data_IF_794484819027
#
_entry.id   IF_794484819027
#
_cell.length_a   1.000
_cell.length_b   1.000
_cell.length_c   1.000
_cell.angle_alpha   90.00
_cell.angle_beta   90.00
_cell.angle_gamma   90.00
#
_symmetry.space_group_name_H-M   'P 1'
#
loop_
_entity.id
_entity.type
_entity.pdbx_description
1 polymer ?
#
# COMPACT_ATOMS: atom_id res chain seq x y z
N UNK A 1 8.83 -6.23 -6.53
CA UNK A 1 8.90 -5.87 -5.27
C UNK A 1 8.20 -7.33 -4.30
N UNK A 2 7.22 -7.56 -5.13
CA UNK A 2 6.32 -8.87 -3.84
C UNK A 2 7.00 -10.03 -3.74
N UNK A 3 8.09 -10.89 -4.84
CA UNK A 3 9.06 -11.99 -4.35
C UNK A 3 10.35 -11.13 -3.65
N UNK A 4 10.83 -10.07 -3.35
CA UNK A 4 11.76 -10.01 -2.15
C UNK A 4 11.03 -9.50 -1.16
N UNK A 5 9.95 -8.83 -1.08
CA UNK A 5 9.31 -8.66 0.45
C UNK A 5 8.96 -10.36 1.05
N UNK A 6 8.52 -10.99 0.30
CA UNK A 6 8.32 -12.56 1.11
C UNK A 6 9.60 -13.18 1.13
N UNK A 7 10.31 -12.98 -0.11
CA UNK A 7 11.55 -14.00 0.62
C UNK A 7 12.20 -13.09 2.01
N UNK A 8 11.83 -12.24 2.13
CA UNK A 8 12.72 -11.41 3.53
C UNK A 8 11.44 -12.42 4.82
N UNK A 9 10.25 -12.12 4.43
CA UNK A 9 8.95 -12.36 5.46
C UNK A 9 9.18 -13.86 5.55
N UNK A 10 9.32 -14.79 4.53
CA UNK A 10 9.43 -16.42 4.81
C UNK A 10 10.94 -16.08 5.86
N UNK A 11 12.14 -15.79 5.30
CA UNK A 11 13.27 -15.94 5.94
C UNK A 11 12.87 -15.65 7.67
N UNK A 12 12.74 -14.54 8.16
CA UNK A 12 12.20 -14.07 9.24
C UNK A 12 11.21 -14.98 9.93
N UNK A 13 10.00 -15.48 9.51
CA UNK A 13 9.25 -16.71 9.90
C UNK A 13 9.83 -17.86 9.85
N UNK A 14 10.50 -18.26 8.71
CA UNK A 14 11.38 -20.03 9.27
C UNK A 14 12.44 -19.76 10.00
N UNK A 15 12.75 -18.53 10.76
CA UNK A 15 13.82 -18.79 11.46
C UNK A 15 13.24 -18.73 12.89
N UNK A 16 12.24 -19.24 13.05
CA UNK A 16 11.26 -19.51 14.36
C UNK A 16 10.81 -20.51 14.21
N UNK A 17 11.39 -21.27 14.08
CA UNK A 17 10.66 -23.18 13.47
C UNK A 17 9.88 -24.00 15.15
N UNK A 18 9.73 -23.04 15.83
CA UNK A 18 9.55 -23.76 17.02
C UNK A 18 8.04 -22.99 17.24
N UNK A 19 7.49 -21.71 16.39
CA UNK A 19 6.14 -20.80 16.54
C UNK A 19 5.67 -21.25 14.94
N UNK A 20 6.57 -21.18 13.92
CA UNK A 20 5.85 -21.54 12.21
C UNK A 20 6.32 -22.35 12.08
N UNK A 21 5.56 -23.50 10.96
CA UNK A 21 5.41 -23.66 9.59
C UNK A 21 5.77 -23.07 8.44
N UNK A 22 5.85 -22.58 7.85
CA UNK A 22 5.92 -21.68 6.78
C UNK A 22 5.45 -22.36 5.44
N UNK A 23 4.42 -22.10 4.58
CA UNK A 23 4.20 -22.59 3.16
C UNK A 23 4.26 -21.15 2.02
N UNK A 24 5.14 -21.57 2.11
CA UNK A 24 5.69 -20.48 0.57
C UNK A 24 4.63 -20.84 -0.79
N UNK A 25 3.36 -19.75 -0.96
CA UNK A 25 2.73 -19.39 -2.12
C UNK A 25 3.72 -18.41 -3.05
N UNK A 26 3.95 -19.26 -4.55
CA UNK A 26 3.94 -18.54 -5.32
C UNK A 26 2.12 -17.74 -6.33
N UNK A 27 2.04 -16.60 -6.89
CA UNK A 27 0.70 -16.44 -7.22
C UNK A 27 1.18 -16.26 -8.78
N UNK A 28 1.12 -16.81 -9.81
CA UNK A 28 1.99 -16.11 -11.31
C UNK A 28 0.92 -15.15 -11.95
N UNK A 29 1.11 -14.50 -12.70
CA UNK A 29 0.63 -13.59 -13.60
C UNK A 29 -0.42 -13.57 -14.48
N UNK A 30 -0.94 -14.96 -14.41
CA UNK A 30 -2.07 -15.81 -14.88
C UNK A 30 -3.02 -16.23 -13.97
N UNK A 31 -2.80 -16.03 -12.72
CA UNK A 31 -3.81 -16.33 -11.71
C UNK A 31 -3.57 -17.14 -10.92
N UNK A 32 -2.54 -18.28 -11.51
CA UNK A 32 -2.34 -19.64 -11.37
C UNK A 32 -1.52 -19.78 -9.53
N UNK A 33 -1.66 -20.54 -8.90
CA UNK A 33 -0.69 -20.63 -7.48
C UNK A 33 -0.38 -21.95 -7.35
N UNK A 34 1.05 -21.97 -6.50
CA UNK A 34 2.12 -22.96 -6.86
C UNK A 34 3.03 -22.83 -5.39
N UNK A 35 3.02 -23.66 -4.87
CA UNK A 35 3.52 -24.57 -3.43
C UNK A 35 4.82 -24.17 -3.96
N UNK A 36 5.44 -23.52 -3.39
CA UNK A 36 7.38 -23.71 -3.54
C UNK A 36 7.88 -24.21 -2.16
N UNK A 37 9.22 -24.80 -2.44
CA UNK A 37 10.05 -25.30 -1.31
C UNK A 37 10.69 -23.94 -0.54
N UNK A 38 10.89 -23.00 -1.11
CA UNK A 38 11.59 -21.59 -0.96
C UNK A 38 10.87 -20.56 -1.45
N UNK A 39 10.57 -19.77 -1.11
CA UNK A 39 9.97 -18.14 -1.69
C UNK A 39 10.78 -17.36 -2.69
N UNK A 40 10.46 -17.22 -4.17
CA UNK A 40 11.33 -16.75 -5.26
C UNK A 40 10.53 -16.83 -6.07
N UNK A 41 11.02 -16.46 -7.39
CA UNK A 41 10.39 -16.64 -8.67
C UNK A 41 9.54 -17.82 -8.86
N UNK A 42 8.97 -18.40 -9.63
CA UNK A 42 8.21 -19.72 -10.41
C UNK A 42 9.52 -20.58 -10.59
N UNK A 43 9.90 -21.72 -10.17
CA UNK A 43 10.48 -22.78 -10.50
C UNK A 43 9.39 -24.28 -11.25
N UNK A 44 10.08 -24.56 -12.31
CA UNK A 44 9.41 -25.97 -12.60
C UNK A 44 8.95 -27.32 -11.59
N UNK A 45 9.55 -27.15 -10.29
CA UNK A 45 9.24 -27.83 -9.83
C UNK A 45 8.03 -27.85 -8.65
N UNK A 46 7.49 -26.47 -8.59
CA UNK A 46 6.68 -25.91 -7.41
C UNK A 46 5.23 -26.69 -8.25
N UNK A 47 4.46 -26.79 -6.99
CA UNK A 47 3.69 -27.80 -7.65
C UNK A 47 1.84 -26.99 -7.32
N UNK A 48 1.26 -27.12 -8.31
CA UNK A 48 0.00 -26.43 -8.13
C UNK A 48 -0.45 -26.96 -7.51
N UNK A 49 -1.42 -25.62 -6.93
CA UNK A 49 -2.44 -25.95 -5.43
C UNK A 49 -3.44 -24.88 -6.02
N UNK A 50 -4.44 -25.39 -5.43
CA UNK A 50 -5.98 -24.18 -5.56
C UNK A 50 -6.66 -24.07 -4.54
N UNK A 51 -6.91 -22.85 -3.98
CA UNK A 51 -7.70 -22.76 -2.36
C UNK A 51 -8.77 -23.38 -3.23
N UNK A 52 -9.41 -23.89 -1.43
CA UNK A 52 -10.65 -24.49 -1.66
C UNK A 52 -11.39 -23.74 -0.71
N UNK A 53 -12.80 -24.14 -0.36
CA UNK A 53 -13.74 -24.25 0.76
C UNK A 53 -13.91 -25.40 1.45
N UNK A 54 -12.84 -25.49 2.59
CA UNK A 54 -13.39 -27.29 3.13
C UNK A 54 -13.19 -27.24 4.46
N UNK A 55 -13.43 -27.50 5.80
CA UNK A 55 -13.11 -27.63 6.86
C UNK A 55 -11.97 -28.02 7.14
N UNK A 56 -11.68 -28.74 6.83
CA UNK A 56 -9.96 -29.79 6.80
C UNK A 56 -8.84 -28.60 6.22
N UNK A 57 -8.96 -28.19 5.08
CA UNK A 57 -7.91 -27.67 4.13
C UNK A 57 -8.27 -26.68 3.58
N UNK A 58 -7.62 -25.51 2.80
CA UNK A 58 -8.19 -24.74 2.91
C UNK A 58 -7.11 -24.14 1.25
N UNK A 59 -6.23 -25.18 1.11
CA UNK A 59 -5.00 -25.42 0.19
C UNK A 59 -5.02 -26.93 -0.29
N UNK A 60 -5.52 -27.22 -1.79
CA UNK A 60 -5.04 -28.71 -2.24
C UNK A 60 -4.18 -28.79 -3.13
N UNK A 61 -3.44 -30.14 -3.39
CA UNK A 61 -2.53 -29.86 -4.44
C UNK A 61 -3.56 -30.42 -6.05
N UNK A 62 -3.56 -29.90 -7.22
CA UNK A 62 -4.53 -29.89 -8.36
C UNK A 62 -4.06 -31.50 -8.70
N UNK A 63 -3.25 -32.40 -8.34
CA UNK A 63 -2.66 -33.72 -8.22
C UNK A 63 -3.82 -34.77 -7.37
N UNK A 64 -4.60 -33.90 -5.85
CA UNK A 64 -4.91 -34.43 -5.18
C UNK A 64 -3.62 -35.07 -4.22
N UNK A 65 -2.63 -35.13 -4.06
CA UNK A 65 -1.67 -35.46 -3.55
C UNK A 65 -1.26 -35.34 -1.91
N UNK A 66 -1.29 -33.74 -1.85
CA UNK A 66 -1.66 -33.33 -0.30
C UNK A 66 -2.65 -32.21 -0.62
N UNK A 67 -3.06 -32.01 0.85
CA UNK A 67 -3.81 -30.98 1.77
C UNK A 67 -2.95 -29.94 2.56
N UNK A 68 -3.03 -28.62 2.72
CA UNK A 68 -2.60 -27.66 3.53
C UNK A 68 -3.60 -26.90 4.42
N UNK A 69 -4.08 -26.97 5.44
CA UNK A 69 -4.81 -26.06 6.36
C UNK A 69 -4.03 -24.87 6.92
N UNK A 70 -3.89 -23.75 6.28
CA UNK A 70 -3.07 -22.92 6.80
C UNK A 70 -4.13 -22.40 7.96
N UNK A 71 -3.37 -21.51 9.41
CA UNK A 71 -3.53 -20.84 10.28
C UNK A 71 -4.11 -19.52 9.99
N UNK A 72 -3.38 -19.34 9.31
CA UNK A 72 -3.00 -17.68 8.64
C UNK A 72 -2.48 -17.55 7.61
N UNK A 73 -2.67 -16.75 6.51
CA UNK A 73 -2.34 -16.19 5.23
C UNK A 73 -1.51 -14.62 5.46
N UNK A 74 -0.26 -14.89 5.12
CA UNK A 74 0.62 -13.71 4.99
C UNK A 74 0.31 -12.80 3.53
N UNK A 75 -0.05 -12.23 3.17
CA UNK A 75 -0.37 -11.67 1.53
C UNK A 75 0.69 -10.50 1.75
N UNK A 76 1.61 -10.83 0.61
CA UNK A 76 2.81 -10.14 0.29
C UNK A 76 2.92 -9.79 -0.70
N UNK A 77 1.96 -8.85 -1.24
CA UNK A 77 1.59 -8.74 -2.82
C UNK A 77 1.25 -7.57 -3.30
N UNK A 78 1.88 -7.15 -4.27
CA UNK A 78 1.43 -5.45 -4.50
C UNK A 78 0.99 -5.16 -5.71
N UNK A 79 0.13 -4.09 -5.83
CA UNK A 79 -0.76 -3.54 -7.02
C UNK A 79 -2.07 -4.04 -6.80
N UNK A 80 -2.49 -3.91 -8.07
CA UNK A 80 -4.00 -4.00 -8.51
C UNK A 80 -4.15 -5.54 -8.18
N UNK A 81 -5.17 -6.01 -7.66
CA UNK A 81 -6.32 -7.17 -7.24
C UNK A 81 -5.69 -7.42 -5.80
N UNK A 82 -4.50 -6.78 -5.09
CA UNK A 82 -3.81 -7.21 -4.52
C UNK A 82 -3.62 -6.47 -3.12
N UNK A 83 -3.99 -4.87 -3.19
CA UNK A 83 -3.82 -3.93 -2.29
C UNK A 83 -5.21 -3.37 -2.30
N UNK A 84 -6.17 -3.71 -3.43
CA UNK A 84 -7.28 -2.89 -3.26
C UNK A 84 -8.68 -3.88 -3.20
N UNK A 85 -8.32 -4.69 -2.05
CA UNK A 85 -9.96 -5.43 -1.43
C UNK A 85 -9.64 -6.73 -1.99
N UNK A 86 -9.49 -7.20 -3.45
CA UNK A 86 -9.67 -8.48 -3.95
C UNK A 86 -9.03 -9.10 -3.11
N UNK A 87 -8.03 -9.23 -3.18
CA UNK A 87 -7.22 -10.58 -2.65
C UNK A 87 -8.01 -10.44 -0.43
N UNK A 88 -8.47 -9.53 -0.46
CA UNK A 88 -8.81 -9.67 0.99
C UNK A 88 -10.13 -10.47 1.05
N UNK A 89 -11.17 -9.81 -0.20
CA UNK A 89 -12.27 -10.11 -0.32
C UNK A 89 -12.30 -11.94 -0.48
N UNK A 90 -11.66 -12.42 -1.41
CA UNK A 90 -11.22 -13.23 -1.63
C UNK A 90 -10.90 -14.65 -0.19
N UNK A 91 -9.71 -14.20 0.83
CA UNK A 91 -9.51 -14.49 1.91
C UNK A 91 -10.36 -14.48 2.80
N UNK A 92 -11.32 -13.67 2.70
CA UNK A 92 -12.64 -13.57 3.89
C UNK A 92 -13.88 -14.85 3.11
N UNK A 93 -13.79 -14.90 2.07
CA UNK A 93 -14.77 -16.17 1.86
C UNK A 93 -14.25 -17.59 1.60
N UNK A 94 -12.90 -17.34 1.93
CA UNK A 94 -12.04 -18.63 2.38
C UNK A 94 -12.35 -19.09 3.69
N UNK A 95 -12.74 -17.81 4.78
CA UNK A 95 -12.68 -18.03 5.82
C UNK A 95 -11.02 -18.14 6.87
N UNK A 96 -10.43 -17.57 6.10
CA UNK A 96 -9.46 -17.71 6.67
C UNK A 96 -8.32 -16.66 6.91
N UNK A 97 -8.21 -16.18 8.32
CA UNK A 97 -7.42 -15.02 9.21
C UNK A 97 -6.29 -14.65 7.74
N UNK A 98 -5.96 -13.54 7.73
CA UNK A 98 -4.73 -12.86 7.09
C UNK A 98 -4.54 -11.28 7.73
N UNK A 99 -3.00 -11.52 7.56
CA UNK A 99 -2.03 -10.38 7.79
C UNK A 99 -2.61 -9.27 7.00
N UNK A 100 -2.90 -8.07 8.01
CA UNK A 100 -3.03 -6.54 6.68
C UNK A 100 -4.57 -6.15 6.63
N UNK A 101 -4.57 -5.03 6.10
CA UNK A 101 -6.18 -4.23 6.25
C UNK A 101 -7.25 -5.08 5.48
N UNK A 102 -8.40 -5.04 6.11
CA UNK A 102 -9.19 -5.60 5.59
C UNK A 102 -10.15 -4.83 4.29
N UNK A 103 -11.28 -5.85 3.82
CA UNK A 103 -11.24 -5.08 2.16
C UNK A 103 -11.86 -3.96 1.89
N UNK A 104 -12.40 -3.43 3.35
CA UNK A 104 -13.28 -2.21 3.08
C UNK A 104 -11.66 -1.10 3.42
N UNK A 105 -10.07 -0.97 4.41
CA UNK A 105 -9.79 0.09 4.06
C UNK A 105 -8.59 -0.34 3.02
N UNK A 106 -8.52 -1.20 2.31
CA UNK A 106 -7.88 -1.53 1.33
C UNK A 106 -8.41 -1.28 0.16
N UNK A 107 -9.64 -1.22 -0.15
CA UNK A 107 -10.78 -0.39 -0.93
C UNK A 107 -10.45 1.06 -1.05
N UNK A 108 -11.07 1.68 -0.44
CA UNK A 108 -10.96 3.09 0.11
C UNK A 108 -9.13 3.46 0.20
N UNK A 109 -7.95 2.47 0.46
CA UNK A 109 -7.04 3.21 0.67
C UNK A 109 -6.52 3.15 -0.59
N UNK A 110 -6.79 2.40 -1.99
CA UNK A 110 -6.21 2.29 -3.29
C UNK A 110 -6.90 3.47 -4.14
N UNK A 111 -7.73 3.59 -3.70
CA UNK A 111 -9.00 5.13 -4.08
C UNK A 111 -8.09 6.25 -3.76
N UNK A 112 -7.25 7.14 -4.38
CA UNK A 112 -6.61 8.12 -3.94
C UNK A 112 -7.70 9.35 -4.48
N UNK A 113 -9.11 9.18 -4.31
CA UNK A 113 -9.72 10.11 -4.34
C UNK A 113 -10.73 9.87 -2.72
N UNK A 114 -10.96 8.69 -2.69
CA UNK A 114 -11.68 8.11 -1.65
C UNK A 114 -10.92 8.79 -0.53
N UNK A 115 -10.17 8.08 -0.71
CA UNK A 115 -8.57 8.55 0.63
C UNK A 115 -8.59 9.58 1.46
N UNK A 116 -8.78 10.69 0.19
CA UNK A 116 -7.84 12.10 0.08
C UNK A 116 -9.29 12.30 0.93
N UNK A 117 -10.37 12.37 0.39
CA UNK A 117 -12.13 12.69 0.73
C UNK A 117 -11.77 12.38 2.65
N UNK A 118 -11.32 11.30 2.60
CA UNK A 118 -11.29 10.50 4.31
C UNK A 118 -10.41 11.09 5.06
N UNK A 119 -8.84 11.52 4.44
CA UNK A 119 -8.38 12.12 5.38
C UNK A 119 -8.61 13.59 5.38
N UNK A 120 -9.25 14.21 4.55
CA UNK A 120 -9.62 15.58 4.57
C UNK A 120 -11.03 16.03 5.92
N UNK A 121 -11.54 14.73 6.00
CA UNK A 121 -12.74 14.92 7.30
C UNK A 121 -12.26 14.17 8.24
N UNK A 122 -11.25 13.43 8.15
CA UNK A 122 -9.79 13.37 9.85
C UNK A 122 -9.12 14.94 9.98
N UNK A 123 -9.50 15.67 9.12
CA UNK A 123 -8.37 16.75 9.41
C UNK A 123 -7.26 16.89 9.39
N UNK A 124 -6.72 16.26 8.07
CA UNK A 124 -5.81 16.15 7.86
C UNK A 124 -5.60 16.70 6.21
N UNK A 125 -4.24 17.94 6.13
CA UNK A 125 -4.14 18.55 4.87
C UNK A 125 -4.11 17.58 4.23
N UNK A 126 -4.89 18.10 2.75
CA UNK A 126 -4.51 17.57 1.31
C UNK A 126 -4.76 18.68 0.33
N UNK A 127 -3.96 18.34 -0.47
CA UNK A 127 -3.85 19.29 -1.56
C UNK A 127 -5.23 19.20 -2.32
N UNK A 128 -5.64 20.55 -3.13
CA UNK A 128 -6.98 21.06 -4.30
C UNK A 128 -6.48 19.73 -5.48
N UNK A 129 -7.62 19.10 -5.70
CA UNK A 129 -8.22 18.34 -6.86
C UNK A 129 -9.23 18.03 -7.17
N UNK A 130 -9.10 17.90 -8.73
CA UNK A 130 -10.62 17.35 -9.67
C UNK A 130 -10.43 15.99 -10.14
N UNK A 131 -11.55 15.44 -10.08
CA UNK A 131 -11.84 14.26 -10.70
C UNK A 131 -12.33 14.50 -12.05
N UNK A 132 -11.75 13.46 -13.04
CA UNK A 132 -12.15 13.70 -14.37
C UNK A 132 -12.35 11.99 -14.78
N UNK A 133 -13.41 11.53 -15.00
CA UNK A 133 -13.91 10.66 -16.00
C UNK A 133 -14.54 10.29 -17.19
N UNK A 134 -13.75 9.07 -17.70
CA UNK A 134 -13.59 9.14 -19.37
C UNK A 134 -14.91 8.67 -19.72
N UNK A 135 -16.04 8.17 -18.92
CA UNK A 135 -17.78 7.90 -18.83
C UNK A 135 -18.61 9.33 -19.02
N UNK A 136 -18.18 10.04 -17.84
CA UNK A 136 -18.81 11.41 -18.05
C UNK A 136 -18.41 12.40 -18.45
N UNK A 137 -17.34 12.23 -19.03
CA UNK A 137 -16.81 13.44 -19.91
C UNK A 137 -16.19 14.74 -19.25
N UNK A 138 -15.77 15.32 -19.85
CA UNK A 138 -14.82 16.57 -19.11
C UNK A 138 -15.05 17.64 -19.92
N UNK A 139 -14.96 18.64 -19.19
CA UNK A 139 -14.42 19.85 -19.63
C UNK A 139 -13.21 20.72 -19.36
N UNK A 140 -12.35 20.50 -20.83
CA UNK A 140 -11.03 20.61 -20.68
C UNK A 140 -10.85 22.00 -20.26
N UNK A 141 -11.70 23.11 -21.19
CA UNK A 141 -11.33 24.41 -20.78
C UNK A 141 -11.59 25.09 -19.44
N UNK A 142 -12.48 24.47 -18.42
CA UNK A 142 -12.96 24.36 -17.46
C UNK A 142 -12.01 24.13 -16.18
N UNK A 143 -11.61 22.68 -16.68
CA UNK A 143 -10.28 22.64 -16.12
C UNK A 143 -8.76 23.01 -15.62
N UNK A 144 -8.12 23.32 -17.47
CA UNK A 144 -7.30 24.63 -17.27
C UNK A 144 -7.25 25.65 -16.91
N UNK A 145 -8.67 26.52 -16.76
CA UNK A 145 -9.04 27.43 -16.20
C UNK A 145 -8.15 27.37 -14.56
N UNK A 146 -8.96 25.90 -14.04
CA UNK A 146 -9.05 25.57 -12.71
C UNK A 146 -7.29 25.22 -12.24
N UNK A 147 -6.45 24.42 -13.41
CA UNK A 147 -5.11 24.58 -13.06
C UNK A 147 -4.32 25.82 -12.95
N UNK A 148 -4.82 26.59 -13.52
CA UNK A 148 -4.31 28.01 -13.48
C UNK A 148 -5.04 29.14 -12.12
N UNK A 149 -6.14 28.81 -11.92
CA UNK A 149 -6.24 29.32 -10.59
C UNK A 149 -5.33 28.32 -9.46
N UNK A 150 -5.28 27.26 -9.63
CA UNK A 150 -4.38 26.44 -8.06
C UNK A 150 -3.21 26.98 -8.44
N UNK A 151 -2.64 27.24 -9.75
CA UNK A 151 -0.83 27.44 -10.34
C UNK A 151 -0.39 25.99 -10.37
N UNK A 152 0.64 26.18 -11.08
CA UNK A 152 1.64 25.34 -11.90
C UNK A 152 2.72 25.01 -10.92
N UNK A 153 2.82 23.61 -11.08
CA UNK A 153 2.58 22.58 -12.16
C UNK A 153 1.20 22.15 -11.64
N UNK A 154 0.13 21.05 -12.41
CA UNK A 154 -0.26 20.24 -11.74
C UNK A 154 -0.09 18.71 -11.67
N UNK A 155 -0.67 17.96 -11.05
CA UNK A 155 -0.29 16.22 -11.84
C UNK A 155 -1.50 15.45 -12.25
N UNK A 156 -1.04 14.87 -12.80
CA UNK A 156 -2.27 13.66 -13.46
C UNK A 156 -1.78 12.94 -13.32
N UNK A 157 -2.81 11.70 -12.48
CA UNK A 157 -2.99 10.44 -11.78
C UNK A 157 -3.75 9.42 -11.65
N UNK A 158 -3.84 8.12 -12.38
CA UNK A 158 -4.90 7.61 -12.21
C UNK A 158 -5.23 7.35 -11.22
N UNK A 159 -6.66 6.91 -10.47
CA UNK A 159 -7.25 7.44 -9.09
C UNK A 159 -6.90 6.00 -8.45
N UNK A 160 -6.88 4.83 -9.11
CA UNK A 160 -6.47 3.34 -8.44
C UNK A 160 -5.35 2.71 -8.96
N UNK A 161 -4.40 3.59 -9.02
CA UNK A 161 -2.75 2.87 -9.49
C UNK A 161 -1.61 3.35 -8.15
N UNK A 162 -0.81 2.56 -8.09
CA UNK A 162 0.61 2.87 -6.93
C UNK A 162 1.62 2.78 -7.62
N UNK A 163 2.58 3.13 -7.47
CA UNK A 163 3.80 3.41 -7.50
C UNK A 163 3.93 4.21 -9.10
N UNK A 164 3.93 5.33 -9.24
CA UNK A 164 3.59 6.36 -10.08
C UNK A 164 2.86 5.94 -11.61
N UNK A 165 2.87 4.57 -11.90
CA UNK A 165 2.06 4.41 -12.87
C UNK A 165 1.13 5.29 -13.45
N UNK A 166 1.00 5.44 -14.82
CA UNK A 166 0.22 6.63 -15.42
C UNK A 166 0.16 8.12 -14.94
N UNK A 167 1.04 8.25 -13.98
CA UNK A 167 1.30 9.88 -13.52
C UNK A 167 2.31 10.65 -14.78
N UNK A 168 1.54 12.11 -14.58
CA UNK A 168 2.17 13.00 -15.79
C UNK A 168 2.39 13.88 -14.85
N UNK A 169 3.43 14.66 -15.05
CA UNK A 169 3.48 16.39 -13.86
C UNK A 169 3.38 17.04 -15.30
N UNK A 170 2.56 18.03 -15.04
CA UNK A 170 1.75 18.89 -16.50
C UNK A 170 2.45 20.25 -15.88
N UNK A 171 3.21 21.30 -16.66
CA UNK A 171 3.96 22.12 -16.81
C UNK A 171 2.95 23.67 -17.05
N UNK A 172 2.60 23.41 -18.45
CA UNK A 172 1.77 24.29 -18.82
C UNK A 172 0.46 23.98 -19.34
N UNK A 173 -0.61 24.71 -18.92
CA UNK A 173 -1.93 24.17 -19.36
C UNK A 173 -2.25 23.46 -20.85
N UNK A 174 -1.38 24.16 -21.80
CA UNK A 174 -1.51 23.03 -23.21
C UNK A 174 -1.01 21.53 -23.20
N UNK A 175 -0.20 21.25 -22.15
CA UNK A 175 -0.03 19.88 -21.72
C UNK A 175 -1.29 19.17 -20.85
N UNK A 176 -2.14 19.59 -20.59
CA UNK A 176 -3.01 18.84 -19.67
C UNK A 176 -4.45 17.78 -20.29
N UNK A 177 -4.57 17.77 -21.73
CA UNK A 177 -5.22 17.41 -22.67
C UNK A 177 -4.17 16.00 -22.95
N UNK A 178 -2.86 16.20 -22.79
CA UNK A 178 -2.23 14.74 -23.43
C UNK A 178 -2.12 14.13 -22.43
N UNK A 179 -2.23 14.98 -21.46
CA UNK A 179 -1.77 13.98 -19.79
C UNK A 179 -2.88 13.18 -19.53
N UNK A 180 -4.64 13.69 -19.77
CA UNK A 180 -5.68 12.94 -19.36
C UNK A 180 -5.35 12.01 -20.64
N UNK A 181 -5.33 11.96 -21.35
CA UNK A 181 -5.61 10.99 -22.85
C UNK A 181 -4.44 9.73 -22.14
N UNK A 182 -3.10 10.06 -21.48
CA UNK A 182 -2.15 9.14 -21.22
C UNK A 182 -2.85 8.27 -20.16
N UNK A 183 -2.79 9.04 -18.92
CA UNK A 183 -4.02 8.89 -17.59
C UNK A 183 -5.31 7.52 -18.06
N UNK A 184 -5.71 8.31 -18.47
CA UNK A 184 -6.55 7.26 -19.06
C UNK A 184 -6.83 6.32 -19.91
N UNK A 185 -5.64 5.93 -20.50
CA UNK A 185 -4.96 4.57 -20.60
C UNK A 185 -5.08 3.11 -20.01
N UNK A 186 -5.03 4.20 -18.24
CA UNK A 186 -4.74 2.98 -17.15
C UNK A 186 -5.45 2.94 -16.33
N UNK A 187 -6.64 3.91 -16.14
CA UNK A 187 -7.99 3.93 -15.21
C UNK A 187 -9.27 4.75 -16.04
N UNK A 188 -10.47 4.43 -15.94
CA UNK A 188 -11.73 5.48 -16.11
C UNK A 188 -11.63 6.66 -15.14
N UNK A 189 -10.68 6.75 -14.50
CA UNK A 189 -11.23 8.02 -13.51
C UNK A 189 -9.78 8.28 -13.49
N UNK A 190 -9.46 9.85 -13.67
CA UNK A 190 -8.07 10.58 -12.97
C UNK A 190 -8.17 11.69 -12.32
N UNK A 191 -7.01 11.39 -11.62
CA UNK A 191 -7.07 12.95 -10.42
C UNK A 191 -6.46 13.84 -11.33
N UNK A 192 -6.71 15.35 -11.03
CA UNK A 192 -6.18 16.53 -11.45
C UNK A 192 -5.55 16.93 -10.03
N UNK A 193 -4.22 16.88 -9.41
CA UNK A 193 -3.91 17.92 -8.33
C UNK A 193 -2.97 18.48 -8.11
N UNK A 194 -3.06 19.64 -7.63
CA UNK A 194 -1.91 20.35 -7.55
C UNK A 194 -0.63 20.01 -7.01
N UNK A 195 0.14 20.13 -7.60
CA UNK A 195 1.44 20.15 -7.30
C UNK A 195 2.30 20.90 -6.33
N UNK A 196 2.90 20.43 -5.62
CA UNK A 196 4.19 20.67 -4.79
C UNK A 196 5.36 20.97 -5.09
N UNK A 197 6.15 22.26 -5.26
CA UNK A 197 7.30 22.30 -6.22
C UNK A 197 8.17 22.04 -5.56
N UNK A 198 9.07 21.13 -5.54
CA UNK A 198 10.21 20.57 -5.39
C UNK A 198 9.45 19.86 -3.48
N UNK A 199 8.90 19.21 -3.70
CA UNK A 199 8.28 18.15 -2.43
C UNK A 199 9.20 17.27 -2.03
N UNK A 200 9.53 17.48 -0.89
CA UNK A 200 9.70 16.43 -0.17
C UNK A 200 8.55 15.21 0.09
N UNK A 201 8.98 13.80 -0.36
CA UNK A 201 8.13 12.67 0.25
C UNK A 201 8.66 12.23 1.50
N UNK A 202 7.51 12.69 2.59
CA UNK A 202 7.70 12.19 4.02
C UNK A 202 6.72 11.09 4.27
N UNK A 203 7.23 9.65 5.05
CA UNK A 203 6.47 8.63 4.89
C UNK A 203 6.63 8.59 6.44
N UNK A 204 5.21 7.49 6.62
CA UNK A 204 4.93 7.26 8.14
C UNK A 204 4.43 6.30 8.07
N UNK A 205 5.12 4.89 8.87
CA UNK A 205 4.62 3.19 8.96
C UNK A 205 3.49 3.08 9.78
N UNK A 206 2.79 2.32 9.92
CA UNK A 206 2.06 1.97 10.89
C UNK A 206 1.50 0.63 10.95
N UNK A 207 1.52 0.25 12.46
CA UNK A 207 0.73 -1.09 12.40
C UNK A 207 -0.19 -1.23 13.88
N UNK A 208 -1.29 -2.05 13.74
CA UNK A 208 -2.09 -2.23 14.36
C UNK A 208 -3.45 -2.30 14.56
N UNK A 209 -4.13 -1.98 15.62
CA UNK A 209 -5.50 -1.74 15.38
C UNK A 209 -6.34 -0.72 16.80
N UNK A 210 -7.20 0.04 16.34
CA UNK A 210 -7.88 0.71 17.34
C UNK A 210 -7.39 1.71 18.05
N UNK A 211 -7.50 1.44 19.41
CA UNK A 211 -6.15 2.24 20.39
C UNK A 211 -4.56 1.78 20.45
N UNK A 212 -4.50 0.19 19.96
CA UNK A 212 -3.11 -0.42 19.98
C UNK A 212 -2.67 -0.42 18.39
N UNK A 213 -2.96 1.30 18.24
CA UNK A 213 -1.94 1.48 16.79
C UNK A 213 -0.79 2.13 17.26
N UNK A 214 0.42 1.62 16.38
CA UNK A 214 1.71 1.79 17.20
C UNK A 214 2.27 2.82 15.68
N UNK A 215 2.92 4.11 15.42
CA UNK A 215 3.14 4.50 14.20
C UNK A 215 4.91 4.75 14.51
N UNK A 216 5.70 5.06 13.05
CA UNK A 216 6.72 4.85 13.09
C UNK A 216 7.19 5.97 13.20
N UNK A 217 8.94 6.23 13.26
CA UNK A 217 9.46 7.24 13.05
C UNK A 217 8.94 8.10 11.65
N UNK A 218 8.93 9.26 11.38
CA UNK A 218 8.94 9.63 9.86
C UNK A 218 10.16 9.41 8.97
N UNK A 219 10.10 8.73 7.86
CA UNK A 219 11.35 8.95 7.14
C UNK A 219 10.86 9.58 5.70
N UNK A 220 12.10 9.95 5.13
CA UNK A 220 12.04 10.67 3.68
C UNK A 220 12.75 10.27 3.03
N UNK A 221 12.28 10.05 1.19
CA UNK A 221 13.30 9.69 0.11
C UNK A 221 13.39 11.02 -0.43
N UNK A 222 14.51 11.25 -0.53
CA UNK A 222 15.29 12.42 -1.36
C UNK A 222 15.65 11.94 -3.23
N UNK A 223 15.70 12.59 -3.63
CA UNK A 223 16.50 12.24 -5.35
C UNK A 223 17.62 12.83 -5.17
N UNK A 224 18.51 11.90 -5.84
CA UNK A 224 19.97 12.63 -6.07
C UNK A 224 19.92 13.73 -7.54
N UNK A 225 18.99 13.66 -8.05
CA UNK A 225 18.83 14.52 -9.49
C UNK A 225 17.53 15.93 -9.35
N UNK A 226 16.77 16.09 -8.13
CA UNK A 226 16.12 17.09 -7.95
C UNK A 226 14.83 16.51 -8.87
N UNK A 227 14.33 15.90 -9.12
CA UNK A 227 13.59 15.87 -10.54
C UNK A 227 12.19 14.56 -9.83
N UNK A 228 11.22 14.96 -10.61
CA UNK A 228 9.81 14.38 -9.96
C UNK A 228 9.95 12.82 -10.06
N UNK A 229 9.84 12.10 -9.70
CA UNK A 229 9.77 10.72 -8.92
C UNK A 229 8.51 9.83 -10.32
N UNK A 230 9.26 9.81 -11.13
CA UNK A 230 8.61 8.89 -11.88
C UNK A 230 8.95 6.81 -11.48
N UNK A 231 8.02 6.17 -12.41
CA UNK A 231 8.20 4.87 -12.02
C UNK A 231 9.32 4.22 -12.34
N UNK A 232 10.61 4.89 -13.41
CA UNK A 232 11.61 4.64 -13.87
C UNK A 232 12.71 4.88 -12.74
N UNK A 233 12.32 6.15 -11.89
CA UNK A 233 13.37 6.97 -10.81
C UNK A 233 13.63 6.16 -9.68
N UNK A 234 12.17 5.82 -9.42
CA UNK A 234 12.29 4.66 -8.20
C UNK A 234 12.42 3.18 -7.68
N UNK A 235 12.67 2.60 -9.14
CA UNK A 235 12.61 1.00 -9.02
C UNK A 235 13.59 0.92 -10.07
N UNK A 236 14.28 1.43 -11.21
CA UNK A 236 14.74 0.86 -12.27
C UNK A 236 16.17 1.60 -12.15
N UNK A 237 16.58 3.09 -11.78
CA UNK A 237 17.99 3.56 -11.57
C UNK A 237 18.44 3.06 -10.26
N UNK A 238 19.68 2.28 -10.37
CA UNK A 238 20.37 1.94 -9.22
C UNK A 238 20.93 3.23 -8.94
N UNK A 239 20.76 3.79 -7.26
CA UNK A 239 21.46 4.81 -6.55
C UNK A 239 20.62 5.96 -7.04
N UNK A 240 19.55 6.41 -7.78
CA UNK A 240 18.67 7.58 -8.15
C UNK A 240 17.76 7.95 -7.03
N UNK A 241 17.79 6.92 -5.23
CA UNK A 241 16.82 7.60 -4.27
C UNK A 241 17.77 7.41 -2.71
N UNK A 242 17.81 8.39 -2.24
CA UNK A 242 18.61 8.08 -0.70
C UNK A 242 17.45 7.85 0.06
N UNK A 243 17.02 7.07 0.83
CA UNK A 243 16.31 7.19 1.85
C UNK A 243 17.07 7.78 3.63
N UNK A 244 16.52 8.59 4.05
CA UNK A 244 17.01 9.10 5.35
C UNK A 244 15.77 8.59 6.37
N UNK A 245 15.83 8.13 7.34
CA UNK A 245 15.45 7.67 8.60
C UNK A 245 15.87 7.76 9.73
N UNK A 246 16.28 8.73 10.61
CA UNK A 246 14.67 9.49 10.43
C UNK A 246 14.60 10.76 9.61
N UNK A 247 13.93 11.45 9.06
CA UNK A 247 13.11 11.91 8.03
C UNK A 247 14.04 13.49 9.13
N UNK A 248 14.88 14.80 7.98
CA UNK A 248 15.43 15.65 8.59
C UNK A 248 14.05 16.45 9.02
N UNK A 249 13.12 16.51 9.70
CA UNK A 249 12.04 17.49 10.52
C UNK A 249 11.99 18.12 11.71
N UNK A 250 11.54 19.34 12.19
CA UNK A 250 11.76 19.34 13.27
C UNK A 250 10.55 18.40 13.95
N UNK A 251 11.01 17.80 15.45
CA UNK A 251 9.88 16.96 16.52
C UNK A 251 8.69 17.24 16.70
N UNK A 252 8.01 18.47 16.09
CA UNK A 252 6.95 18.56 16.88
C UNK A 252 6.39 18.39 15.23
N UNK A 253 6.40 18.71 14.48
CA UNK A 253 6.30 18.51 12.74
C UNK A 253 5.71 16.93 13.05
N UNK A 254 7.36 16.19 12.98
CA UNK A 254 6.96 14.50 12.79
C UNK A 254 6.42 13.75 13.73
N UNK A 255 5.59 14.76 14.96
CA UNK A 255 5.08 14.05 15.92
C UNK A 255 3.48 14.39 15.32
N UNK A 256 2.97 15.59 14.70
CA UNK A 256 1.98 15.95 14.23
C UNK A 256 1.50 15.09 12.61
N UNK A 257 2.56 14.72 12.04
CA UNK A 257 2.78 13.73 11.28
C UNK A 257 2.19 12.42 11.26
N UNK A 258 2.94 11.90 12.58
CA UNK A 258 2.13 10.93 12.45
C UNK A 258 0.89 10.61 13.67
N UNK A 259 0.43 11.39 14.10
CA UNK A 259 -1.17 11.59 14.48
C UNK A 259 -1.92 11.99 14.13
N UNK A 260 -1.69 12.67 12.69
CA UNK A 260 -2.41 12.65 11.09
C UNK A 260 -2.06 11.23 10.26
N UNK A 261 -1.09 10.70 10.20
CA UNK A 261 -1.00 8.82 9.84
C UNK A 261 -1.86 7.85 10.43
N UNK A 262 -1.98 8.15 11.81
CA UNK A 262 -2.78 7.58 12.68
C UNK A 262 -4.52 7.71 12.46
N UNK A 263 -4.57 9.46 12.50
CA UNK A 263 -5.98 9.54 12.13
C UNK A 263 -6.42 8.87 10.60
N UNK A 264 -5.94 9.15 9.61
CA UNK A 264 -6.05 8.70 8.68
C UNK A 264 -6.56 6.85 8.70
N UNK A 265 -5.72 6.58 9.05
CA UNK A 265 -5.83 4.63 9.47
C UNK A 265 -7.18 4.17 9.84
N UNK A 266 -7.11 5.19 11.00
CA UNK A 266 -8.83 5.15 12.15
C UNK A 266 -9.53 5.35 11.29
N UNK A 267 -9.56 6.31 10.44
CA UNK A 267 -10.53 6.84 9.59
C UNK A 267 -11.04 6.07 8.23
N UNK A 268 -10.10 5.07 7.93
CA UNK A 268 -10.23 4.10 6.93
C UNK A 268 -10.69 2.68 7.54
N UNK A 269 -10.82 2.56 9.09
CA UNK A 269 -10.90 1.29 9.40
C UNK A 269 -9.88 0.87 9.39
N UNK A 270 -8.40 1.27 9.04
CA UNK A 270 -7.39 0.17 9.31
C UNK A 270 -7.18 -0.68 10.29
N UNK A 271 -6.62 -1.84 9.90
CA UNK A 271 -6.22 -3.04 10.84
C UNK A 271 -5.15 -3.55 10.52
N UNK A 272 -4.48 -3.84 10.89
CA UNK A 272 -2.94 -4.83 10.54
C UNK A 272 -1.85 -4.04 9.97
N UNK A 273 -1.63 -3.08 8.79
CA UNK A 273 -0.46 -2.41 8.69
C UNK A 273 -0.80 -1.28 7.25
N UNK A 274 0.06 -0.20 7.51
CA UNK A 274 0.10 0.88 6.18
C UNK A 274 1.22 1.62 6.38
N UNK A 275 1.86 1.83 5.11
CA UNK A 275 2.54 3.36 4.94
C UNK A 275 1.58 4.73 4.56
N UNK A 276 1.70 5.93 5.28
CA UNK A 276 1.01 7.30 5.02
C UNK A 276 1.85 7.76 4.52
N UNK A 277 1.74 8.44 3.27
CA UNK A 277 2.99 9.52 2.37
C UNK A 277 2.11 10.22 2.63
N UNK A 278 3.24 11.51 2.65
CA UNK A 278 3.08 12.92 2.56
C UNK A 278 3.75 13.60 1.94
N UNK A 279 3.33 14.79 0.85
CA UNK A 279 4.11 15.66 -0.03
C UNK A 279 4.58 16.93 1.27
N UNK A 280 5.29 17.14 1.22
CA UNK A 280 5.90 18.81 2.23
C UNK A 280 7.04 19.21 0.96
N UNK A 281 6.07 20.83 1.38
CA UNK A 281 6.58 21.93 0.52
C UNK A 281 8.21 22.34 1.17
N UNK A 282 8.77 23.39 1.06
CA UNK A 282 10.01 24.37 1.23
C UNK A 282 9.85 25.04 2.66
N UNK A 283 8.50 25.31 3.07
CA UNK A 283 8.13 25.99 4.01
C UNK A 283 7.93 25.46 5.57
N UNK A 284 7.43 23.80 5.26
CA UNK A 284 7.19 22.94 6.11
C UNK A 284 5.71 22.92 6.09
N UNK A 285 5.20 23.38 5.38
CA UNK A 285 3.62 22.48 4.87
C UNK A 285 3.37 21.28 4.49
N UNK A 286 2.99 20.70 4.99
CA UNK A 286 2.87 19.69 4.52
C UNK A 286 1.17 18.54 4.36
N UNK A 287 0.93 17.57 3.60
CA UNK A 287 0.04 17.32 2.83
C UNK A 287 -0.25 16.16 2.50
N UNK A 288 -1.33 15.45 2.97
CA UNK A 288 -1.38 13.58 2.43
C UNK A 288 -1.87 13.42 0.98
N UNK A 289 -0.86 12.57 0.54
CA UNK A 289 -0.56 12.41 -0.72
C UNK A 289 -1.40 10.71 -0.62
N UNK A 290 -1.07 9.88 -0.24
CA UNK A 290 -1.84 8.26 -0.68
C UNK A 290 -1.18 7.51 1.04
N UNK A 291 -2.36 6.44 0.97
CA UNK A 291 -1.49 5.21 2.49
C UNK A 291 -1.98 4.39 1.14
N UNK A 292 -0.90 3.22 1.79
CA UNK A 292 -0.28 2.28 1.13
C UNK A 292 -0.69 1.23 2.11
N UNK A 293 -1.65 0.53 1.66
CA UNK A 293 -2.10 -1.22 2.92
C UNK A 293 -1.07 -1.93 3.17
N UNK A 294 -0.49 -2.39 1.52
CA UNK A 294 0.33 -3.64 1.63
C UNK A 294 2.02 -2.94 1.69
N UNK A 295 2.32 -2.42 2.29
CA UNK A 295 3.64 -1.38 1.69
C UNK A 295 4.79 -2.89 1.82
N UNK A 296 5.55 -2.30 0.78
CA UNK A 296 7.43 -3.60 0.85
C UNK A 296 7.83 -3.75 2.15
N UNK A 297 7.57 -5.19 2.13
CA UNK A 297 8.44 -5.90 3.19
C UNK A 297 9.37 -6.49 3.26
N UNK A 298 10.58 -5.86 2.52
CA UNK A 298 11.99 -6.13 1.91
C UNK A 298 12.74 -5.94 3.33
N UNK A 299 14.16 -6.10 3.38
CA UNK A 299 15.04 -5.44 4.57
C UNK A 299 15.30 -3.61 4.04
N UNK A 300 15.02 -3.97 2.59
CA UNK A 300 15.16 -2.29 2.17
C UNK A 300 14.09 -1.28 1.93
N UNK A 301 12.96 -2.49 2.27
CA UNK A 301 11.41 -1.30 2.04
C UNK A 301 11.57 -0.38 3.50
N UNK A 302 10.88 0.72 3.39
CA UNK A 302 10.41 1.61 4.13
C UNK A 302 10.02 0.99 5.38
N UNK A 303 8.96 0.29 5.02
CA UNK A 303 8.27 -0.38 6.26
C UNK A 303 8.96 -0.82 7.54
N UNK A 304 10.21 -1.79 7.16
CA UNK A 304 10.63 -2.25 8.33
C UNK A 304 11.61 -1.04 8.65
N UNK A 305 12.13 -0.66 7.39
CA UNK A 305 13.17 1.00 8.36
C UNK A 305 12.91 1.40 9.04
N UNK A 306 11.69 2.13 8.76
CA UNK A 306 10.75 3.17 9.75
C UNK A 306 10.69 2.97 10.99
N UNK A 307 10.03 1.44 11.07
CA UNK A 307 10.41 0.84 12.62
C UNK A 307 11.43 0.65 13.33
N UNK A 308 12.55 0.13 12.88
CA UNK A 308 13.88 -0.16 13.07
C UNK A 308 14.59 0.96 13.29
N UNK A 309 14.38 1.95 13.31
CA UNK A 309 14.82 3.60 13.70
C UNK A 309 14.02 3.66 14.77
N UNK A 310 13.10 3.22 15.07
CA UNK A 310 12.23 3.36 16.68
C UNK A 310 12.96 1.84 17.66
N UNK A 311 13.84 1.17 17.48
CA UNK A 311 13.97 0.02 17.77
C UNK A 311 13.09 -0.83 18.01
N UNK A 312 12.52 -1.23 16.72
CA UNK A 312 11.36 -2.51 17.02
C UNK A 312 11.99 -3.91 16.05
N UNK A 313 12.16 -4.72 16.61
CA UNK A 313 12.44 -5.65 16.09
C UNK A 313 11.71 -6.23 14.87
N UNK A 314 11.94 -6.50 13.90
CA UNK A 314 11.14 -6.72 12.88
C UNK A 314 10.83 -8.29 12.82
N UNK A 315 10.94 -9.01 13.40
CA UNK A 315 10.41 -10.84 13.32
C UNK A 315 9.46 -10.19 14.84
N UNK A 316 9.20 -9.05 15.56
CA UNK A 316 8.62 -9.12 17.05
C UNK A 316 7.21 -8.10 15.93
N UNK A 317 7.44 -7.65 15.01
CA UNK A 317 6.13 -6.47 14.37
C UNK A 317 5.44 -7.99 13.32
N UNK A 318 6.42 -9.16 12.71
CA UNK A 318 6.29 -9.85 11.74
C UNK A 318 5.02 -10.79 12.96
N UNK A 319 5.23 -11.39 14.09
CA UNK A 319 4.52 -11.59 15.46
C UNK A 319 3.48 -11.45 15.72
N UNK A 320 3.65 -9.76 15.99
CA UNK A 320 2.37 -8.90 16.27
C UNK A 320 1.52 -9.22 15.05
N UNK A 321 1.64 -8.59 14.22
CA UNK A 321 0.60 -9.00 12.77
C UNK A 321 0.03 -10.06 12.58
N UNK A 322 0.72 -11.27 13.02
CA UNK A 322 -0.08 -12.50 12.95
C UNK A 322 -1.05 -12.72 13.92
N UNK A 323 -0.46 -12.74 15.30
CA UNK A 323 -1.55 -12.15 16.43
C UNK A 323 -2.69 -11.37 16.62
N UNK A 324 -2.44 -10.02 15.41
CA UNK A 324 -3.86 -9.54 15.23
C UNK A 324 -4.43 -9.96 14.21
N UNK A 325 -4.04 -10.41 13.19
CA UNK A 325 -4.92 -10.92 12.24
C UNK A 325 -5.85 -12.51 13.04
N UNK A 326 -5.45 -13.16 13.72
CA UNK A 326 -6.07 -14.16 14.42
C UNK A 326 -7.11 -13.68 15.08
N UNK A 327 -6.91 -12.43 15.80
CA UNK A 327 -7.77 -12.18 16.91
C UNK A 327 -8.45 -11.69 15.80
N UNK A 328 -8.59 -10.67 15.20
CA UNK A 328 -9.26 -10.02 14.11
C UNK A 328 -10.18 -11.04 13.73
N UNK A 329 -10.20 -12.20 13.00
CA UNK A 329 -10.76 -13.51 12.18
C UNK A 329 -12.08 -13.87 13.59
N UNK A 330 -11.18 -14.21 14.80
CA UNK A 330 -12.01 -14.79 16.08
C UNK A 330 -12.74 -13.58 16.31
N UNK A 331 -12.57 -12.50 16.62
CA UNK A 331 -13.33 -11.20 16.95
C UNK A 331 -15.01 -11.36 16.06
N UNK A 332 -14.88 -11.56 14.40
CA UNK A 332 -15.32 -11.76 13.48
C UNK A 332 -16.87 -13.06 13.55
N UNK A 333 -15.84 -13.83 14.00
CA UNK A 333 -16.23 -15.29 13.84
C UNK A 333 -16.87 -15.62 15.40
N UNK A 334 -17.16 -15.04 16.38
CA UNK A 334 -17.88 -14.26 17.99
C UNK A 334 -19.14 -13.89 17.75
N UNK A 335 -19.42 -13.08 15.94
CA UNK A 335 -20.59 -12.38 15.94
C UNK A 335 -21.37 -12.92 15.36
N UNK A 336 -22.94 -12.98 16.43
CA UNK A 336 -23.87 -13.30 16.19
C UNK A 336 -23.95 -12.81 14.54
N UNK A 337 -23.79 -13.90 13.70
CA UNK A 337 -24.64 -13.64 12.28
C UNK A 337 -25.84 -15.11 12.01
N UNK A 338 -27.36 -14.31 12.14
CA UNK A 338 -28.17 -15.30 11.35
C UNK A 338 -27.99 -15.57 10.07
N UNK A 339 -27.01 -16.68 9.77
CA UNK A 339 -27.23 -17.15 8.86
C UNK A 339 -28.00 -18.41 8.74
#
# INVERSE_FOLDING_TARGET
>A
VSVHSAQTVCRVLSEKKDKYEVYPIFISKQGRWFLQKACGPQHPTDKPITPVLKDEANLVALDGSFSIKADVVFPVLHGTNCEDGTMQGFLETLDVPYVGCGVLASAMGMDKEISKLIAREAGVPILPWKIVSKEAGYDLSALQAWAEEQGLPVFVKPVRLGSSVGVRKVKTVGELQSALEFALQFDTDVLVEKGVDHAREIFCAIYGEGVHIKSSACGELSTVAGEFFDYNAKYIVAGGCETKVPADIPADLAQKMRQDSEAVFCALRGSGLARVDFLMDKNGAYYFSEINTMPGMSETSLFPQLFSACGEDYGQILDGLIALALRVHARKAALSLNR
#
